data_IF_955111002431
#
_entry.id   IF_955111002431
#
_cell.length_a   1.000
_cell.length_b   1.000
_cell.length_c   1.000
_cell.angle_alpha   90.00
_cell.angle_beta   90.00
_cell.angle_gamma   90.00
#
_symmetry.space_group_name_H-M   'P 1'
#
loop_
_entity.id
_entity.type
_entity.pdbx_description
1 polymer ?
#
# COMPACT_ATOMS: atom_id res chain seq x y z
N UNK A 1 59.36 43.54 49.25
CA UNK A 1 60.32 42.29 48.29
C UNK A 1 59.09 41.88 47.65
N UNK A 2 58.08 41.67 46.47
CA UNK A 2 58.17 41.65 45.27
C UNK A 2 58.28 40.03 44.41
N UNK A 3 57.89 39.16 43.86
CA UNK A 3 57.26 39.74 42.59
C UNK A 3 55.95 38.48 42.62
N UNK A 4 54.93 38.26 42.38
CA UNK A 4 54.30 38.55 41.21
C UNK A 4 54.12 37.46 40.08
N UNK A 5 53.83 36.47 39.83
CA UNK A 5 53.62 35.41 39.21
C UNK A 5 51.89 34.81 38.87
N UNK A 6 51.65 35.36 37.42
CA UNK A 6 50.45 34.97 36.83
C UNK A 6 49.44 34.11 36.88
N UNK A 7 48.65 33.88 37.14
CA UNK A 7 47.70 32.90 36.73
C UNK A 7 47.48 32.82 35.23
N UNK A 8 47.63 31.66 34.48
CA UNK A 8 47.40 31.04 33.38
C UNK A 8 46.11 30.28 33.64
N UNK A 9 44.78 31.33 32.96
CA UNK A 9 43.55 30.13 32.54
C UNK A 9 43.23 28.87 31.81
N UNK A 10 43.64 27.68 31.54
CA UNK A 10 43.56 26.93 30.87
C UNK A 10 42.51 27.25 30.01
N UNK A 11 42.30 26.99 28.78
CA UNK A 11 41.18 27.52 27.72
C UNK A 11 40.44 26.58 27.73
N UNK A 12 39.31 26.33 28.16
CA UNK A 12 38.49 24.98 27.63
C UNK A 12 38.35 24.60 26.17
N UNK A 13 38.78 23.20 25.86
CA UNK A 13 38.62 22.83 24.37
C UNK A 13 37.17 22.88 23.94
N UNK A 14 36.62 23.49 22.35
CA UNK A 14 35.52 23.77 22.23
C UNK A 14 35.05 21.93 22.45
N UNK A 15 33.98 21.67 22.33
CA UNK A 15 33.55 20.11 22.05
C UNK A 15 33.44 19.93 20.88
N UNK A 16 33.84 18.38 20.43
CA UNK A 16 33.69 18.06 18.73
C UNK A 16 32.41 18.40 18.23
N UNK A 17 32.22 18.40 16.85
CA UNK A 17 31.24 18.43 16.09
C UNK A 17 30.37 17.33 16.27
N UNK A 18 29.05 17.31 16.72
CA UNK A 18 28.22 16.25 16.46
C UNK A 18 28.12 15.48 14.60
N UNK A 19 28.29 14.57 14.92
CA UNK A 19 28.08 13.57 13.67
C UNK A 19 26.64 13.32 13.42
N UNK A 20 27.01 13.29 11.91
CA UNK A 20 25.56 13.02 11.15
C UNK A 20 24.50 12.44 12.07
N UNK A 21 23.41 12.67 12.00
CA UNK A 21 21.86 12.42 12.88
C UNK A 21 21.83 10.54 12.39
N UNK A 22 21.88 9.60 13.14
CA UNK A 22 22.10 8.22 12.30
C UNK A 22 20.58 8.20 11.41
N UNK A 23 20.80 7.27 10.41
CA UNK A 23 19.60 7.09 9.63
C UNK A 23 18.51 6.49 9.98
N UNK A 24 17.02 6.87 9.44
CA UNK A 24 16.04 6.64 10.14
C UNK A 24 15.64 5.03 10.39
N UNK A 25 15.18 4.59 11.22
CA UNK A 25 14.78 3.41 11.75
C UNK A 25 13.70 2.61 9.95
N UNK A 26 15.10 2.10 9.23
CA UNK A 26 14.35 0.87 8.01
C UNK A 26 13.08 1.03 8.49
N UNK A 27 11.55 1.42 8.03
CA UNK A 27 10.73 0.50 7.93
C UNK A 27 10.59 -0.65 7.70
N UNK A 28 10.27 -1.65 9.42
CA UNK A 28 10.26 -3.23 8.73
C UNK A 28 9.94 -3.44 7.41
N UNK A 29 10.93 -4.00 6.77
CA UNK A 29 11.17 -4.66 5.54
C UNK A 29 10.00 -5.51 5.10
N UNK A 30 8.38 -5.32 4.57
CA UNK A 30 7.93 -7.10 4.52
C UNK A 30 8.80 -7.75 4.25
N UNK A 31 8.63 -9.13 4.82
CA UNK A 31 9.42 -10.12 4.01
C UNK A 31 8.84 -10.72 2.85
N UNK A 32 9.12 -11.36 1.67
CA UNK A 32 8.05 -12.02 0.28
C UNK A 32 7.64 -13.14 1.36
N UNK A 33 6.67 -13.48 0.80
CA UNK A 33 6.24 -14.33 1.36
C UNK A 33 6.22 -15.91 0.33
N UNK A 34 6.97 -16.93 1.54
CA UNK A 34 6.91 -18.23 1.02
C UNK A 34 5.50 -18.66 0.59
N UNK A 35 5.42 -18.65 -0.82
CA UNK A 35 3.73 -19.38 -1.47
C UNK A 35 3.30 -20.30 -1.62
N UNK A 36 4.98 -21.12 -1.47
CA UNK A 36 5.12 -22.94 -1.69
C UNK A 36 4.52 -23.33 0.11
N UNK A 37 4.81 -22.70 0.90
CA UNK A 37 4.41 -23.24 2.30
C UNK A 37 3.38 -22.41 2.75
N UNK A 38 2.76 -21.08 2.36
CA UNK A 38 1.75 -20.40 2.99
C UNK A 38 0.69 -20.84 2.02
N UNK A 39 -0.58 -20.89 2.88
CA UNK A 39 -2.08 -20.94 2.08
C UNK A 39 -2.16 -19.62 1.90
N UNK A 40 -2.71 -19.58 0.70
CA UNK A 40 -3.37 -18.39 0.00
C UNK A 40 -4.30 -17.76 0.43
N UNK A 41 -4.45 -16.69 0.79
CA UNK A 41 -5.72 -15.70 1.04
C UNK A 41 -7.19 -15.42 -0.01
N UNK A 42 -8.43 -15.67 0.60
CA UNK A 42 -9.06 -15.54 -0.51
C UNK A 42 -9.30 -14.04 -0.81
N UNK A 43 -9.12 -13.28 -1.59
CA UNK A 43 -9.25 -11.93 -1.83
C UNK A 43 -10.37 -11.78 -2.82
N UNK A 44 -11.60 -10.99 -2.21
CA UNK A 44 -13.14 -10.54 -3.04
C UNK A 44 -12.43 -9.44 -3.55
N UNK A 45 -12.82 -9.44 -5.25
CA UNK A 45 -12.43 -8.36 -6.12
C UNK A 45 -13.99 -7.34 -6.69
N UNK A 46 -14.02 -6.54 -6.68
CA UNK A 46 -15.41 -5.79 -7.57
C UNK A 46 -14.81 -5.23 -8.24
N UNK A 47 -15.14 -4.70 -9.67
CA UNK A 47 -14.87 -4.19 -10.79
C UNK A 47 -15.92 -3.69 -10.75
N UNK A 48 -15.38 -2.18 -11.55
CA UNK A 48 -16.80 -1.18 -12.15
C UNK A 48 -15.81 -0.24 -13.02
N UNK A 49 -16.66 0.40 -13.92
CA UNK A 49 -16.01 0.85 -15.43
C UNK A 49 -16.43 2.54 -14.99
N UNK A 50 -15.54 3.44 -14.91
CA UNK A 50 -16.05 4.61 -14.86
C UNK A 50 -15.78 5.49 -13.64
N UNK A 51 -15.44 4.60 -12.80
CA UNK A 51 -15.19 4.85 -11.18
C UNK A 51 -15.16 3.93 -9.96
N UNK A 52 -14.92 3.95 -8.90
CA UNK A 52 -15.39 2.94 -8.06
C UNK A 52 -16.85 3.15 -6.97
N UNK A 53 -16.98 2.13 -7.03
CA UNK A 53 -18.57 1.88 -6.14
C UNK A 53 -18.22 2.45 -4.67
N UNK A 54 -19.34 2.93 -3.93
CA UNK A 54 -19.81 3.84 -3.16
C UNK A 54 -19.98 2.92 -2.14
N UNK A 55 -19.68 3.63 -0.68
CA UNK A 55 -20.10 2.82 0.21
C UNK A 55 -21.29 2.38 0.44
N UNK A 56 -22.31 2.91 0.20
CA UNK A 56 -23.61 2.38 0.06
C UNK A 56 -23.59 1.07 -0.50
N UNK A 57 -23.32 0.64 -1.41
CA UNK A 57 -22.97 -0.52 -2.35
C UNK A 57 -22.70 -1.92 -1.62
N UNK A 58 -21.87 -1.44 -0.16
CA UNK A 58 -21.17 -2.13 0.24
C UNK A 58 -21.99 -2.17 1.59
N UNK A 59 -22.87 -1.59 2.11
CA UNK A 59 -23.41 -1.76 3.23
C UNK A 59 -24.61 -2.95 3.66
N UNK A 60 -24.86 -3.09 2.76
CA UNK A 60 -25.92 -4.83 3.02
C UNK A 60 -24.88 -6.34 2.67
N UNK A 61 -24.65 -7.15 3.75
CA UNK A 61 -24.22 -7.74 3.11
C UNK A 61 -25.02 -8.79 2.35
N UNK A 62 -24.25 -9.61 1.63
CA UNK A 62 -25.51 -10.27 0.48
C UNK A 62 -25.60 -9.61 -0.40
N UNK A 63 -25.66 -8.54 -0.41
CA UNK A 63 -26.31 -7.47 -1.47
C UNK A 63 -24.99 -6.14 -2.39
N UNK A 64 -23.84 -6.91 -1.75
CA UNK A 64 -22.83 -6.48 -3.10
C UNK A 64 -22.89 -6.51 -3.95
N UNK A 65 -22.13 -5.76 -5.25
CA UNK A 65 -21.97 -5.44 -5.99
C UNK A 65 -21.87 -6.85 -7.05
N UNK A 66 -22.22 -7.32 -7.72
CA UNK A 66 -22.64 -8.95 -8.45
C UNK A 66 -21.44 -8.78 -9.52
N UNK A 67 -20.71 -7.97 -10.06
CA UNK A 67 -19.88 -8.37 -10.62
C UNK A 67 -18.41 -8.34 -9.60
N UNK A 68 -18.50 -9.64 -8.78
CA UNK A 68 -17.20 -10.06 -7.48
C UNK A 68 -16.64 -11.02 -8.52
N UNK A 69 -15.21 -11.27 -8.23
CA UNK A 69 -14.13 -12.05 -8.70
C UNK A 69 -13.61 -12.12 -7.77
N UNK A 70 -13.29 -13.92 -7.26
CA UNK A 70 -12.54 -14.39 -6.49
C UNK A 70 -11.32 -14.90 -6.83
N UNK A 71 -10.59 -14.26 -5.86
CA UNK A 71 -9.09 -14.10 -6.28
C UNK A 71 -8.35 -14.96 -5.32
N UNK A 72 -7.29 -16.13 -5.59
CA UNK A 72 -6.62 -16.60 -4.27
C UNK A 72 -5.25 -15.88 -4.53
N UNK A 73 -4.65 -15.48 -3.52
CA UNK A 73 -3.41 -15.10 -3.57
C UNK A 73 -2.79 -14.78 -1.84
N UNK A 74 -2.10 -13.75 -2.03
CA UNK A 74 -1.02 -13.54 -1.01
C UNK A 74 -1.00 -12.33 -0.39
N UNK A 75 -0.79 -11.46 0.38
CA UNK A 75 -0.57 -10.32 1.20
C UNK A 75 0.82 -9.57 0.00
N UNK A 76 2.02 -10.80 -0.30
CA UNK A 76 2.75 -9.38 -0.64
C UNK A 76 2.39 -9.93 -2.47
N UNK A 77 1.22 -9.66 -2.74
CA UNK A 77 0.85 -9.33 -4.56
C UNK A 77 0.83 -8.22 -4.69
N UNK A 78 1.02 -7.79 -5.91
CA UNK A 78 1.37 -6.44 -6.60
C UNK A 78 0.49 -6.16 -6.78
N UNK A 79 0.18 -5.10 -6.88
CA UNK A 79 -1.05 -4.37 -7.81
C UNK A 79 -0.77 -4.78 -9.28
N UNK A 80 0.23 -5.02 -9.78
CA UNK A 80 0.68 -5.08 -11.30
C UNK A 80 0.18 -6.72 -11.29
N UNK A 81 0.26 -7.85 -10.30
CA UNK A 81 -0.04 -9.08 -10.39
C UNK A 81 -1.75 -9.07 -10.72
N UNK A 82 -2.29 -8.24 -9.26
CA UNK A 82 -3.80 -8.00 -9.74
C UNK A 82 -4.37 -7.67 -11.06
N UNK A 83 -3.65 -6.17 -11.53
CA UNK A 83 -3.80 -6.25 -12.36
C UNK A 83 -4.19 -7.02 -13.74
N UNK A 84 -3.28 -7.78 -13.58
CA UNK A 84 -3.00 -9.08 -14.41
C UNK A 84 -4.36 -10.31 -14.71
N UNK A 85 -4.72 -10.46 -13.62
CA UNK A 85 -5.27 -11.22 -13.44
C UNK A 85 -7.06 -10.24 -13.14
N UNK A 86 -7.00 -9.47 -12.85
CA UNK A 86 -8.46 -8.60 -13.28
C UNK A 86 -8.86 -8.32 -14.89
N UNK A 87 -7.37 -8.24 -16.09
CA UNK A 87 -7.84 -8.45 -17.59
C UNK A 87 -8.55 -9.83 -17.97
N UNK A 88 -8.39 -10.63 -16.86
CA UNK A 88 -8.60 -12.56 -17.27
C UNK A 88 -10.20 -11.91 -17.16
N UNK A 89 -10.64 -11.90 -16.54
CA UNK A 89 -11.96 -11.61 -16.24
C UNK A 89 -13.04 -10.26 -16.85
N UNK A 90 -12.08 -9.26 -16.95
CA UNK A 90 -12.64 -8.12 -17.09
C UNK A 90 -11.86 -7.36 -18.32
N UNK A 91 -12.90 -7.71 -19.24
CA UNK A 91 -12.32 -7.15 -21.14
C UNK A 91 -12.15 -5.85 -20.95
N UNK A 92 -13.37 -4.81 -20.50
CA UNK A 92 -12.54 -3.43 -20.32
C UNK A 92 -11.36 -3.05 -19.68
N UNK A 93 -11.25 -3.89 -18.86
CA UNK A 93 -9.47 -3.44 -18.49
C UNK A 93 -8.36 -4.03 -19.70
N UNK A 94 -8.42 -4.88 -20.53
CA UNK A 94 -7.48 -4.90 -21.64
C UNK A 94 -7.41 -3.95 -22.74
N UNK A 95 -8.13 -2.64 -22.65
CA UNK A 95 -7.98 -1.30 -23.38
C UNK A 95 -6.49 -0.58 -23.12
N UNK A 96 -5.98 -0.69 -24.67
CA UNK A 96 -4.38 0.09 -24.07
C UNK A 96 -3.85 1.24 -23.37
N UNK A 97 -5.18 2.53 -23.50
CA UNK A 97 -4.95 3.14 -22.41
C UNK A 97 -5.92 3.06 -21.38
N UNK A 98 -6.57 1.76 -20.98
CA UNK A 98 -7.07 1.72 -20.04
C UNK A 98 -6.11 2.05 -18.29
N UNK A 99 -6.69 2.82 -17.28
CA UNK A 99 -5.86 2.60 -15.74
C UNK A 99 -6.74 1.96 -14.97
N UNK A 100 -6.64 1.01 -14.04
CA UNK A 100 -6.91 0.60 -12.98
C UNK A 100 -6.68 1.26 -11.81
N UNK A 101 -7.51 1.65 -11.09
CA UNK A 101 -7.79 2.41 -9.94
C UNK A 101 -8.26 1.34 -8.65
N UNK A 102 -7.30 1.66 -7.59
CA UNK A 102 -7.32 0.52 -6.58
C UNK A 102 -8.44 1.16 -5.12
N UNK A 103 -9.09 0.30 -4.49
CA UNK A 103 -9.43 0.94 -3.45
C UNK A 103 -9.52 -0.49 -2.53
N UNK A 104 -9.24 -0.11 -1.27
CA UNK A 104 -9.70 -1.00 0.07
C UNK A 104 -11.26 -0.63 0.65
N UNK A 105 -12.31 -1.72 0.60
CA UNK A 105 -13.13 -1.43 1.26
C UNK A 105 -13.44 -2.11 2.58
N UNK A 106 -13.57 -1.65 3.34
CA UNK A 106 -13.14 -2.17 4.84
C UNK A 106 -14.66 -1.49 5.76
N UNK A 107 -15.18 -2.35 6.96
CA UNK A 107 -15.99 -1.31 8.10
C UNK A 107 -14.80 -0.30 8.72
N UNK A 108 -15.13 0.39 9.27
CA UNK A 108 -14.71 1.72 9.85
C UNK A 108 -15.72 1.15 11.25
N UNK A 109 -15.13 1.47 12.47
CA UNK A 109 -15.48 1.74 13.53
C UNK A 109 -16.78 1.47 13.82
N UNK A 110 -17.29 2.49 13.46
CA UNK A 110 -18.89 2.55 13.21
C UNK A 110 -19.50 1.69 12.53
N UNK A 111 -19.12 0.33 12.07
CA UNK A 111 -19.54 -0.37 11.19
C UNK A 111 -20.30 0.14 9.79
N UNK A 112 -19.71 1.42 9.42
CA UNK A 112 -19.94 2.05 8.14
C UNK A 112 -18.69 1.43 6.91
N UNK A 113 -19.07 0.69 5.82
CA UNK A 113 -17.90 0.64 5.00
C UNK A 113 -17.38 1.94 4.60
N UNK A 114 -15.75 1.75 4.63
CA UNK A 114 -15.14 2.74 3.92
C UNK A 114 -14.56 2.32 2.50
N UNK A 115 -14.36 2.90 1.63
CA UNK A 115 -14.01 3.12 0.54
C UNK A 115 -12.42 3.74 0.14
N UNK A 116 -11.60 3.23 0.46
CA UNK A 116 -10.21 4.29 0.44
C UNK A 116 -9.31 3.72 -0.95
N UNK A 117 -9.34 4.45 -1.67
CA UNK A 117 -7.77 4.37 -2.83
C UNK A 117 -6.24 4.37 -2.37
N UNK A 118 -6.02 3.67 -3.07
CA UNK A 118 -4.50 2.88 -2.47
C UNK A 118 -3.59 2.90 -3.64
N UNK A 119 -3.65 3.21 -4.87
CA UNK A 119 -2.94 3.13 -5.72
C UNK A 119 -3.45 2.48 -7.27
N UNK A 120 -2.73 2.93 -8.32
CA UNK A 120 -3.21 2.55 -9.74
C UNK A 120 -2.15 2.36 -10.36
N UNK A 121 -2.79 1.66 -11.86
CA UNK A 121 -1.80 0.81 -12.66
C UNK A 121 -2.36 0.95 -13.74
N UNK A 122 -1.75 0.85 -14.82
CA UNK A 122 -1.92 0.96 -16.51
C UNK A 122 -2.27 -0.28 -17.03
N UNK A 123 -3.30 -0.43 -17.87
CA UNK A 123 -3.55 -2.29 -18.65
C UNK A 123 -2.15 -2.28 -18.99
N UNK A 124 -1.49 -1.74 -20.08
CA UNK A 124 -0.49 -1.72 -20.36
C UNK A 124 0.52 -0.86 -20.48
N UNK A 125 2.06 -1.32 -20.06
CA UNK A 125 2.99 -0.93 -19.73
C UNK A 125 3.50 -1.25 -18.30
N UNK A 126 4.83 -1.51 -17.57
CA UNK A 126 5.15 -2.12 -16.44
C UNK A 126 5.87 -0.73 -15.89
N UNK A 127 6.12 -0.71 -14.50
CA UNK A 127 6.47 0.23 -13.99
C UNK A 127 6.12 1.92 -13.78
N UNK A 128 5.41 2.17 -14.55
CA UNK A 128 4.89 3.80 -14.64
C UNK A 128 3.63 4.21 -13.68
N UNK A 129 3.42 3.48 -12.74
CA UNK A 129 2.42 3.86 -11.69
C UNK A 129 3.17 3.00 -10.07
N UNK A 130 1.83 2.69 -9.80
CA UNK A 130 2.01 2.22 -8.00
C UNK A 130 2.29 0.37 -8.41
N UNK A 131 2.48 0.38 -9.90
CA UNK A 131 2.87 -1.07 -10.28
C UNK A 131 3.46 -2.10 -9.23
N UNK A 132 4.68 -2.03 -8.48
CA UNK A 132 5.44 -2.68 -7.14
C UNK A 132 5.03 -2.63 -6.02
N UNK A 133 3.87 -1.57 -5.64
CA UNK A 133 2.95 -1.84 -4.60
C UNK A 133 3.21 -3.40 -4.12
N UNK A 134 2.62 -3.86 -3.22
CA UNK A 134 1.86 -4.98 -2.69
C UNK A 134 1.08 -4.56 -1.50
N UNK A 135 -0.16 -5.83 -1.62
CA UNK A 135 -1.23 -5.40 -1.00
C UNK A 135 -1.27 -5.37 0.91
N UNK A 136 0.14 -5.91 1.11
CA UNK A 136 1.02 -5.41 2.82
C UNK A 136 1.14 -4.34 3.09
N UNK A 137 2.14 -3.61 2.05
CA UNK A 137 2.41 -2.55 2.00
C UNK A 137 1.88 -1.13 1.74
N UNK A 138 0.31 -1.32 1.20
CA UNK A 138 -0.78 -0.38 1.61
C UNK A 138 -1.81 -0.71 2.66
N UNK A 139 -1.35 -1.67 3.53
CA UNK A 139 -2.18 -1.88 4.47
C UNK A 139 -3.31 -2.75 4.43
N UNK A 140 -3.49 -3.85 3.82
CA UNK A 140 -4.27 -4.90 3.63
C UNK A 140 -4.49 -5.52 4.58
N UNK A 141 -5.54 -5.21 4.98
CA UNK A 141 -6.24 -6.46 6.00
C UNK A 141 -6.78 -7.87 5.16
N UNK A 142 -7.17 -9.26 6.28
CA UNK A 142 -7.17 -10.18 5.85
C UNK A 142 -9.11 -9.93 6.23
N UNK A 143 -10.03 -9.68 5.50
CA UNK A 143 -11.62 -9.47 5.26
C UNK A 143 -11.92 -7.98 4.72
N UNK A 144 -10.77 -7.52 4.11
CA UNK A 144 -10.60 -6.21 3.34
C UNK A 144 -11.03 -6.71 2.09
N UNK A 145 -12.11 -5.88 1.24
CA UNK A 145 -12.33 -6.03 0.07
C UNK A 145 -11.67 -5.11 -0.90
N UNK A 146 -11.40 -5.44 -2.18
CA UNK A 146 -10.68 -4.95 -3.00
C UNK A 146 -12.05 -4.41 -4.18
N UNK A 147 -11.98 -2.99 -4.17
CA UNK A 147 -12.64 -2.38 -5.24
C UNK A 147 -11.83 -2.35 -6.63
N UNK A 148 -11.69 -2.00 -7.91
CA UNK A 148 -11.33 -1.87 -8.95
C UNK A 148 -11.96 -0.77 -10.04
N UNK A 149 -11.84 0.03 -9.61
CA UNK A 149 -12.29 1.26 -10.89
C UNK A 149 -11.78 1.00 -12.47
N UNK A 150 -12.12 0.53 -13.37
CA UNK A 150 -11.74 0.70 -15.04
C UNK A 150 -12.04 2.19 -15.38
N UNK A 151 -11.20 2.77 -15.77
CA UNK A 151 -10.92 4.18 -15.89
C UNK A 151 -10.54 4.31 -17.92
#
# INVERSE_FOLDING_TARGET
>A
MSEGGKRQGGRALPPPPRGPPPPPPSRPRLEPVDREKTCPLLLRVFTKIGGHHTMEDFAVRGKEPKDEVQIYTWKDATLRELTDLVKEVAPAARRRNAKLSFAFVFPDKNGRFKVQEVGKTLSYGNGRLDDGKALAELGFEIGDYLDVAIL
#
